data_IF_001296532706
#
_entry.id   IF_001296532706
#
_cell.length_a   1.000
_cell.length_b   1.000
_cell.length_c   1.000
_cell.angle_alpha   90.00
_cell.angle_beta   90.00
_cell.angle_gamma   90.00
#
_symmetry.space_group_name_H-M   'P 1'
#
loop_
_entity.id
_entity.type
_entity.pdbx_description
1 polymer ?
#
# COMPACT_ATOMS: atom_id res chain seq x y z
N UNK A 1 -9.07 -37.63 -21.76
CA UNK A 1 -8.55 -36.07 -21.40
C UNK A 1 -8.99 -35.58 -20.04
N UNK A 2 -9.17 -34.80 -19.15
CA UNK A 2 -10.31 -34.67 -18.46
C UNK A 2 -10.96 -33.16 -19.07
N UNK A 3 -12.26 -33.23 -19.11
CA UNK A 3 -12.76 -32.10 -19.80
C UNK A 3 -12.41 -30.56 -18.93
N UNK A 4 -12.13 -30.77 -17.97
CA UNK A 4 -12.19 -29.27 -17.02
C UNK A 4 -10.73 -28.79 -17.56
N UNK A 5 -9.44 -29.59 -17.48
CA UNK A 5 -8.40 -29.44 -18.52
C UNK A 5 -8.56 -28.97 -19.61
N UNK A 6 -9.32 -29.45 -20.51
CA UNK A 6 -9.43 -28.46 -21.75
C UNK A 6 -10.37 -27.33 -21.66
N UNK A 7 -11.08 -27.27 -20.83
CA UNK A 7 -11.60 -26.41 -20.48
C UNK A 7 -10.94 -24.75 -20.22
N UNK A 8 -10.19 -25.24 -19.08
CA UNK A 8 -8.97 -24.34 -18.72
C UNK A 8 -7.95 -24.18 -19.35
N UNK A 9 -7.76 -25.15 -20.14
CA UNK A 9 -6.69 -24.57 -21.50
C UNK A 9 -6.79 -23.81 -22.32
N UNK A 10 -7.88 -23.83 -23.16
CA UNK A 10 -8.83 -23.12 -23.47
C UNK A 10 -9.32 -21.65 -23.13
N UNK A 11 -9.44 -21.40 -22.18
CA UNK A 11 -9.69 -20.04 -21.41
C UNK A 11 -8.42 -19.31 -21.22
N UNK A 12 -7.28 -19.77 -20.52
CA UNK A 12 -5.92 -19.87 -20.53
C UNK A 12 -5.38 -19.23 -21.69
N UNK A 13 -5.49 -20.17 -23.01
CA UNK A 13 -4.86 -19.27 -24.25
C UNK A 13 -5.63 -18.43 -25.06
N UNK A 14 -6.63 -18.59 -24.65
CA UNK A 14 -7.81 -17.42 -25.25
C UNK A 14 -7.29 -15.54 -24.27
N UNK A 15 -6.91 -16.21 -23.40
CA UNK A 15 -7.02 -14.69 -22.33
C UNK A 15 -5.25 -14.33 -22.53
N UNK A 16 -4.17 -15.07 -22.43
CA UNK A 16 -2.68 -14.59 -22.56
C UNK A 16 -2.57 -14.18 -24.25
N UNK A 17 -3.10 -15.03 -25.01
CA UNK A 17 -3.03 -14.39 -26.54
C UNK A 17 -3.85 -12.61 -26.58
N UNK A 18 -4.63 -12.10 -25.88
CA UNK A 18 -5.09 -11.34 -26.27
C UNK A 18 -3.98 -10.17 -26.08
N UNK A 19 -3.88 -9.33 -27.10
CA UNK A 19 -2.99 -8.17 -26.76
C UNK A 19 -3.64 -6.80 -25.86
N UNK A 20 -4.17 -7.35 -24.68
CA UNK A 20 -4.90 -6.46 -24.06
C UNK A 20 -4.10 -6.58 -22.55
N UNK A 21 -4.06 -8.66 -22.72
CA UNK A 21 -3.32 -8.99 -21.40
C UNK A 21 -1.99 -8.45 -21.33
N UNK A 22 -1.24 -8.82 -22.93
CA UNK A 22 0.07 -8.35 -23.09
C UNK A 22 0.54 -6.69 -22.36
N UNK A 23 -0.49 -6.11 -22.72
CA UNK A 23 -0.82 -4.42 -22.40
C UNK A 23 -0.69 -4.48 -20.99
N UNK A 24 -1.83 -4.92 -20.37
CA UNK A 24 -1.88 -4.47 -18.81
C UNK A 24 -0.83 -5.42 -17.91
N UNK A 25 -0.01 -6.45 -18.71
CA UNK A 25 0.77 -7.11 -17.85
C UNK A 25 2.15 -6.91 -17.54
N UNK A 26 2.84 -6.63 -18.90
CA UNK A 26 4.02 -5.45 -18.97
C UNK A 26 3.78 -3.63 -19.45
N UNK A 27 3.00 -3.43 -19.68
CA UNK A 27 1.97 -2.04 -19.91
C UNK A 27 2.41 -1.08 -18.59
N UNK A 28 1.46 -2.03 -17.17
CA UNK A 28 1.17 -1.02 -16.10
C UNK A 28 2.45 -1.06 -15.43
N UNK A 29 3.33 -2.41 -14.84
CA UNK A 29 4.74 -1.83 -14.38
C UNK A 29 5.43 -0.88 -15.05
N UNK A 30 5.55 -0.98 -16.75
CA UNK A 30 5.80 0.38 -17.52
C UNK A 30 6.18 1.67 -17.46
N UNK A 31 4.57 1.82 -16.70
CA UNK A 31 3.60 2.70 -17.08
C UNK A 31 3.73 3.40 -15.32
N UNK A 32 3.78 2.86 -14.21
CA UNK A 32 4.04 3.17 -13.08
C UNK A 32 5.81 3.47 -12.70
N UNK A 33 6.46 2.78 -13.07
CA UNK A 33 7.88 2.74 -13.00
C UNK A 33 8.42 3.85 -13.49
N UNK A 34 7.62 4.36 -15.45
CA UNK A 34 7.96 5.52 -15.84
C UNK A 34 7.49 7.06 -15.65
N UNK A 35 6.16 6.70 -14.86
CA UNK A 35 5.73 7.39 -13.81
C UNK A 35 5.96 8.18 -12.58
N UNK A 36 6.87 7.12 -12.01
CA UNK A 36 7.65 7.55 -10.58
C UNK A 36 8.92 8.06 -11.50
N UNK A 37 9.51 7.48 -11.95
CA UNK A 37 11.12 7.78 -13.21
C UNK A 37 10.69 9.95 -13.66
N UNK A 38 9.58 9.66 -13.80
CA UNK A 38 9.08 11.08 -14.02
C UNK A 38 9.05 11.68 -13.07
N UNK A 39 8.53 11.51 -11.55
CA UNK A 39 7.90 12.56 -10.70
C UNK A 39 9.24 12.97 -10.19
N UNK A 40 10.79 11.68 -9.93
CA UNK A 40 11.89 12.26 -9.59
C UNK A 40 12.70 13.01 -10.52
N UNK A 41 12.19 12.87 -11.68
CA UNK A 41 13.22 13.35 -12.50
C UNK A 41 12.49 15.08 -12.61
N UNK A 42 10.91 15.40 -12.23
CA UNK A 42 10.06 16.78 -11.95
C UNK A 42 10.92 16.91 -10.47
N UNK A 43 11.15 16.33 -9.36
CA UNK A 43 11.53 16.69 -7.91
C UNK A 43 12.73 17.18 -8.43
N UNK A 44 13.90 17.02 -8.88
CA UNK A 44 15.20 16.80 -9.03
C UNK A 44 15.56 18.65 -9.87
N UNK A 45 14.48 18.28 -10.95
CA UNK A 45 15.12 19.43 -11.85
C UNK A 45 14.17 20.47 -10.91
N UNK A 46 13.32 20.65 -10.47
CA UNK A 46 12.33 21.82 -10.07
C UNK A 46 12.15 21.65 -7.95
N UNK A 47 13.99 22.10 -8.06
CA UNK A 47 14.34 22.41 -6.99
C UNK A 47 14.04 23.71 -6.54
N UNK A 48 12.80 24.71 -6.93
CA UNK A 48 12.73 25.89 -6.81
C UNK A 48 13.40 26.54 -5.37
N UNK A 49 14.58 27.26 -5.18
CA UNK A 49 15.01 27.30 -3.92
C UNK A 49 14.12 28.69 -3.33
N UNK A 50 13.22 28.04 -2.59
CA UNK A 50 12.82 28.77 -1.71
C UNK A 50 13.78 29.79 -0.67
N UNK A 51 13.79 30.94 -0.89
CA UNK A 51 13.87 32.46 -0.56
C UNK A 51 13.66 32.89 0.67
N UNK A 52 14.24 33.00 2.15
CA UNK A 52 13.92 33.63 3.54
C UNK A 52 14.61 34.55 3.46
N UNK A 53 14.00 36.04 2.92
CA UNK A 53 15.23 37.15 4.14
C UNK A 53 15.33 36.95 5.38
N UNK A 54 15.70 37.44 6.17
CA UNK A 54 16.68 37.48 7.85
C UNK A 54 16.85 38.59 7.79
N UNK A 55 15.44 39.40 8.96
CA UNK A 55 16.19 40.65 9.24
C UNK A 55 16.29 40.10 10.69
N UNK A 56 17.60 40.07 11.82
CA UNK A 56 17.79 39.49 12.71
C UNK A 56 18.29 40.95 13.74
N UNK A 57 17.30 41.62 14.02
CA UNK A 57 17.63 43.37 15.00
C UNK A 57 18.40 42.78 16.10
N UNK A 58 18.00 41.59 16.83
CA UNK A 58 18.26 40.99 17.95
C UNK A 58 19.91 40.51 18.21
N UNK A 59 20.65 40.34 16.82
CA UNK A 59 21.68 39.54 16.49
C UNK A 59 21.62 38.21 17.11
N UNK A 60 20.79 37.59 17.24
CA UNK A 60 20.41 36.37 17.80
C UNK A 60 21.32 35.23 17.06
N UNK A 61 21.45 35.77 15.50
CA UNK A 61 22.06 33.99 14.84
C UNK A 61 23.26 34.80 14.22
N UNK A 62 23.49 36.09 14.36
CA UNK A 62 24.96 36.49 13.61
C UNK A 62 24.90 36.21 12.61
N UNK A 63 24.17 36.53 11.87
CA UNK A 63 24.25 36.57 10.44
C UNK A 63 24.31 34.42 9.51
N UNK A 64 23.57 33.52 10.51
CA UNK A 64 24.00 32.29 10.23
C UNK A 64 22.75 31.80 11.26
N UNK A 65 22.04 30.73 10.27
CA UNK A 65 20.79 29.99 10.94
C UNK A 65 21.29 28.72 11.03
N UNK A 66 21.92 27.94 10.31
CA UNK A 66 22.68 26.57 10.47
C UNK A 66 23.93 26.43 9.31
N UNK A 67 24.23 25.32 9.56
CA UNK A 67 25.86 24.93 8.78
C UNK A 67 25.64 24.59 7.33
N UNK A 68 23.85 23.41 7.24
CA UNK A 68 23.48 22.95 6.11
C UNK A 68 23.29 23.68 4.98
N UNK A 69 24.17 23.28 4.18
CA UNK A 69 23.85 23.27 2.74
C UNK A 69 22.78 23.05 2.25
N UNK A 70 21.40 22.93 2.56
CA UNK A 70 20.41 22.70 1.94
C UNK A 70 19.97 23.86 0.95
N UNK A 71 19.47 23.26 -0.48
CA UNK A 71 20.08 24.01 -1.58
C UNK A 71 18.17 24.41 -1.93
N UNK A 72 17.14 24.07 -0.94
CA UNK A 72 15.69 24.07 -0.98
C UNK A 72 15.01 25.25 -0.08
N UNK A 73 15.80 25.59 1.20
CA UNK A 73 15.51 26.66 1.42
C UNK A 73 16.89 27.30 1.98
N UNK A 74 17.15 28.66 1.14
CA UNK A 74 18.06 29.15 1.50
C UNK A 74 17.71 31.00 2.61
N UNK A 75 18.35 30.80 3.30
CA UNK A 75 18.22 31.99 4.31
C UNK A 75 19.21 33.29 3.98
N UNK A 76 18.82 34.76 3.74
CA UNK A 76 19.75 35.82 2.94
C UNK A 76 19.41 36.43 4.47
N UNK A 77 20.32 36.83 5.11
CA UNK A 77 20.30 37.67 6.04
C UNK A 77 20.26 39.50 5.47
N UNK A 78 19.04 40.43 6.04
CA UNK A 78 19.42 41.90 5.73
C UNK A 78 19.13 42.61 6.63
N UNK A 79 19.45 43.58 6.90
CA UNK A 79 19.14 44.36 8.26
C UNK A 79 18.23 45.48 7.27
N UNK A 80 16.60 45.45 7.50
CA UNK A 80 15.83 46.35 7.23
C UNK A 80 14.51 45.89 8.03
N UNK A 81 14.00 46.73 8.40
CA UNK A 81 12.61 47.02 8.70
C UNK A 81 11.52 46.22 8.24
N UNK A 82 10.39 46.19 9.16
CA UNK A 82 9.62 45.21 8.72
C UNK A 82 8.67 46.17 7.05
N UNK A 83 8.67 47.08 6.92
CA UNK A 83 8.20 47.70 6.64
C UNK A 83 8.84 48.04 4.93
N UNK A 84 10.29 47.73 4.22
CA UNK A 84 11.51 47.74 3.66
C UNK A 84 11.17 45.99 3.32
N UNK A 85 10.97 45.07 4.24
CA UNK A 85 10.88 43.49 4.13
C UNK A 85 9.33 43.37 3.58
N UNK A 86 7.96 44.40 3.77
CA UNK A 86 7.10 43.69 3.32
C UNK A 86 7.65 44.27 1.33
N UNK A 87 7.64 46.02 0.98
CA UNK A 87 7.76 46.36 -0.09
C UNK A 87 8.45 45.07 -0.39
N UNK A 88 10.14 44.95 0.09
CA UNK A 88 10.62 43.74 -1.25
C UNK A 88 10.25 42.11 -1.80
N UNK A 89 9.01 42.14 -0.38
CA UNK A 89 8.68 40.41 -0.37
C UNK A 89 7.43 41.19 -1.55
N UNK A 90 6.75 41.96 -2.07
CA UNK A 90 5.64 42.55 -2.96
C UNK A 90 6.20 42.99 -4.28
N UNK A 91 7.60 42.75 -4.31
CA UNK A 91 8.63 43.25 -5.37
C UNK A 91 8.95 41.91 -5.74
N UNK A 92 8.84 40.93 -5.23
CA UNK A 92 9.29 39.42 -5.45
C UNK A 92 11.13 39.37 -5.43
N UNK A 93 11.44 40.03 -4.55
CA UNK A 93 12.93 40.10 -4.28
C UNK A 93 13.25 38.42 -3.47
N UNK A 94 12.56 38.43 -2.81
CA UNK A 94 12.49 36.83 -2.00
C UNK A 94 11.34 36.08 -1.88
N UNK A 95 10.66 34.86 -1.60
CA UNK A 95 9.39 34.37 -1.24
C UNK A 95 8.68 34.60 -0.21
N UNK A 96 9.70 35.05 1.39
CA UNK A 96 9.23 34.96 2.77
C UNK A 96 10.25 35.53 3.16
N UNK A 97 9.96 36.35 4.45
CA UNK A 97 11.11 36.90 5.47
C UNK A 97 10.61 36.65 6.84
N UNK A 98 11.89 36.42 7.77
CA UNK A 98 11.35 36.50 9.10
C UNK A 98 12.33 37.48 9.76
N UNK A 99 11.47 37.73 10.58
CA UNK A 99 11.62 39.09 11.13
C UNK A 99 11.69 38.68 13.12
N UNK A 100 12.82 39.07 13.41
CA UNK A 100 13.41 39.12 14.86
C UNK A 100 13.70 40.71 15.58
N UNK A 101 12.71 40.53 16.14
CA UNK A 101 12.91 42.34 16.73
C UNK A 101 13.69 42.17 17.87
N UNK A 102 14.13 43.22 17.98
CA UNK A 102 15.44 43.77 18.72
C UNK A 102 14.67 43.62 20.67
N UNK A 103 15.67 43.26 21.32
CA UNK A 103 14.81 42.86 22.78
C UNK A 103 14.38 41.65 22.81
N UNK A 104 14.23 40.62 21.79
CA UNK A 104 13.93 39.05 21.82
C UNK A 104 14.69 38.30 23.19
N UNK A 105 14.19 37.79 23.76
CA UNK A 105 13.80 36.94 24.74
C UNK A 105 13.87 35.76 24.36
N UNK A 106 15.65 34.85 24.69
CA UNK A 106 14.88 33.36 24.36
C UNK A 106 14.27 32.52 25.17
N UNK A 107 14.16 33.32 26.80
CA UNK A 107 13.65 32.52 27.71
C UNK A 107 12.11 32.55 27.80
N UNK A 108 11.66 33.93 27.40
CA UNK A 108 10.08 34.08 27.12
C UNK A 108 9.43 33.65 25.86
N UNK A 109 10.63 33.96 24.79
CA UNK A 109 9.88 33.94 23.43
C UNK A 109 9.19 35.19 23.24
N UNK A 110 9.07 36.26 23.99
CA UNK A 110 8.89 37.55 23.64
C UNK A 110 9.53 38.61 23.00
N UNK A 111 9.45 39.65 22.09
CA UNK A 111 8.22 39.45 21.37
C UNK A 111 8.59 38.81 20.53
N UNK A 112 7.38 38.55 19.71
CA UNK A 112 7.14 37.03 18.84
C UNK A 112 8.14 37.30 17.97
N UNK A 113 8.79 36.06 16.98
CA UNK A 113 9.02 36.20 15.87
C UNK A 113 8.18 36.07 14.56
N UNK A 114 8.48 36.84 13.85
CA UNK A 114 7.52 36.97 12.91
C UNK A 114 7.57 36.25 11.47
N UNK A 115 6.91 35.34 10.95
CA UNK A 115 7.34 34.71 9.43
C UNK A 115 6.19 35.27 8.65
N UNK A 116 6.20 35.85 7.28
CA UNK A 116 5.07 35.97 6.43
C UNK A 116 6.10 35.74 5.20
N UNK A 117 5.17 34.92 4.35
CA UNK A 117 4.91 34.41 2.92
C UNK A 117 4.05 35.35 1.64
N UNK A 118 4.70 35.66 0.75
CA UNK A 118 3.67 36.03 -0.56
C UNK A 118 3.01 34.77 -0.85
N UNK A 119 3.15 34.03 -0.58
CA UNK A 119 2.41 32.62 -1.50
C UNK A 119 2.18 31.30 -0.09
N UNK A 120 1.22 31.01 -0.08
CA UNK A 120 0.70 29.57 0.58
C UNK A 120 1.61 28.76 0.94
N UNK A 121 2.51 28.00 2.00
CA UNK A 121 3.22 27.51 2.34
C UNK A 121 2.60 25.65 2.10
N UNK A 122 3.52 25.28 1.80
CA UNK A 122 2.90 23.93 1.74
C UNK A 122 3.80 23.24 2.24
N UNK A 123 2.93 22.37 3.17
CA UNK A 123 3.40 21.60 4.71
C UNK A 123 4.71 21.04 4.60
N UNK A 124 5.21 20.69 3.78
CA UNK A 124 6.60 20.29 3.78
C UNK A 124 7.53 21.20 4.18
N UNK A 125 7.14 22.48 3.51
CA UNK A 125 8.23 23.37 3.01
C UNK A 125 8.00 24.34 4.10
N UNK A 126 7.04 24.63 4.90
CA UNK A 126 6.41 25.05 6.74
C UNK A 126 7.42 24.01 7.43
N UNK A 127 7.40 22.66 7.38
CA UNK A 127 8.12 22.11 8.53
C UNK A 127 9.36 21.91 8.11
N UNK A 128 9.92 22.01 6.85
CA UNK A 128 11.35 22.05 6.70
C UNK A 128 11.88 23.60 7.04
N UNK A 129 11.23 25.08 7.32
CA UNK A 129 11.47 25.70 7.81
C UNK A 129 11.41 26.02 9.12
N UNK A 130 10.23 25.85 9.95
CA UNK A 130 9.81 25.51 11.34
C UNK A 130 11.27 24.67 11.92
N UNK A 131 11.49 23.42 11.69
CA UNK A 131 12.68 22.42 11.96
C UNK A 131 14.02 23.20 11.85
N UNK A 132 14.40 23.93 10.79
CA UNK A 132 15.67 24.55 10.95
C UNK A 132 16.00 25.69 12.16
N UNK A 133 14.20 26.61 12.06
CA UNK A 133 14.53 27.92 13.10
C UNK A 133 14.70 27.08 14.27
N UNK A 134 13.65 26.30 14.67
CA UNK A 134 13.47 26.03 15.75
C UNK A 134 14.99 25.14 16.22
N UNK A 135 16.17 24.25 15.71
CA UNK A 135 16.63 23.80 15.86
C UNK A 135 17.83 24.94 16.33
N UNK A 136 17.51 26.04 15.41
CA UNK A 136 18.47 26.91 15.27
C UNK A 136 18.38 27.51 17.21
N UNK A 137 16.98 27.90 17.33
CA UNK A 137 16.66 28.60 18.59
C UNK A 137 17.37 27.43 19.69
N UNK A 138 16.90 26.50 19.42
CA UNK A 138 17.43 25.84 20.20
C UNK A 138 19.12 25.66 21.00
N UNK A 139 19.90 25.68 19.51
CA UNK A 139 21.28 25.74 19.66
C UNK A 139 21.67 27.17 21.13
N UNK A 140 20.59 28.12 20.56
CA UNK A 140 20.93 29.10 21.39
C UNK A 140 20.36 29.30 22.66
N UNK A 141 19.52 28.71 22.87
CA UNK A 141 18.83 28.87 24.03
C UNK A 141 19.69 27.35 24.96
N UNK A 142 20.39 26.57 24.52
CA UNK A 142 21.52 25.16 25.19
C UNK A 142 23.04 26.64 25.53
N UNK A 143 23.06 27.46 24.77
CA UNK A 143 24.85 28.10 24.83
C UNK A 143 24.17 29.01 26.05
N UNK A 144 22.94 29.41 25.49
CA UNK A 144 22.75 30.84 26.56
C UNK A 144 22.36 29.76 28.52
N UNK A 145 22.00 28.65 28.42
CA UNK A 145 22.53 27.96 29.37
C UNK A 145 23.11 27.17 30.14
N UNK A 146 24.39 26.98 28.99
CA UNK A 146 25.68 26.89 29.47
C UNK A 146 25.41 25.07 29.29
N UNK A 147 24.35 24.57 29.07
CA UNK A 147 24.13 23.08 28.62
C UNK A 147 24.98 22.36 26.99
N UNK A 148 25.80 21.84 26.87
CA UNK A 148 25.82 21.13 25.76
C UNK A 148 25.34 20.21 24.92
N UNK A 149 25.19 20.45 23.80
CA UNK A 149 24.40 19.89 23.01
C UNK A 149 24.58 17.96 22.94
N UNK A 150 26.24 17.75 23.44
CA UNK A 150 25.86 16.34 23.94
C UNK A 150 25.71 15.93 25.14
N UNK A 151 25.43 16.83 26.33
CA UNK A 151 24.96 16.23 27.45
C UNK A 151 23.11 16.39 27.32
N UNK A 152 22.53 17.43 26.49
CA UNK A 152 20.72 17.10 26.02
C UNK A 152 20.95 15.45 25.28
N UNK A 153 21.79 15.46 24.36
CA UNK A 153 21.57 14.20 23.03
C UNK A 153 21.60 12.90 24.39
N UNK A 154 22.49 13.24 25.16
CA UNK A 154 22.92 12.26 26.39
C UNK A 154 21.41 11.66 27.29
N UNK A 155 20.98 13.15 27.96
CA UNK A 155 19.59 12.98 28.83
C UNK A 155 18.12 12.83 28.33
N UNK A 156 18.55 12.59 26.54
CA UNK A 156 17.78 12.25 25.79
C UNK A 156 17.86 10.70 25.34
N UNK A 157 19.05 9.95 25.45
CA UNK A 157 19.22 8.85 25.15
C UNK A 157 19.19 7.85 25.96
N UNK A 158 19.14 8.09 27.77
CA UNK A 158 18.53 7.85 28.35
C UNK A 158 16.87 8.02 29.08
N UNK A 159 16.40 8.70 28.18
CA UNK A 159 14.83 8.62 28.06
C UNK A 159 14.06 7.28 27.10
N UNK A 160 15.59 6.51 26.37
CA UNK A 160 14.93 5.08 26.07
C UNK A 160 14.93 4.08 27.05
N UNK A 161 14.91 4.70 28.37
CA UNK A 161 15.27 3.41 29.60
C UNK A 161 13.86 2.22 29.10
N UNK A 162 13.54 2.17 28.45
CA UNK A 162 12.26 0.93 28.27
C UNK A 162 12.75 0.20 26.78
N UNK A 163 13.30 -0.88 27.03
CA UNK A 163 13.26 -1.49 25.74
C UNK A 163 12.19 -2.59 25.84
N UNK A 164 11.20 -2.75 24.50
CA UNK A 164 10.39 -3.95 24.10
C UNK A 164 11.56 -4.91 23.91
N UNK A 165 10.81 -5.88 24.72
CA UNK A 165 11.71 -7.28 23.77
C UNK A 165 10.52 -8.13 23.83
N UNK A 166 10.25 -8.64 22.71
CA UNK A 166 9.38 -9.85 22.20
C UNK A 166 9.70 -11.30 23.33
N UNK A 167 8.75 -12.05 23.26
CA UNK A 167 8.51 -13.42 23.82
C UNK A 167 9.88 -14.16 23.38
N UNK A 168 10.73 -13.99 22.65
CA UNK A 168 11.56 -14.37 22.24
C UNK A 168 13.02 -14.32 23.16
N UNK A 169 12.87 -13.21 23.90
CA UNK A 169 13.73 -12.25 24.18
C UNK A 169 14.47 -11.01 23.41
N UNK A 170 13.81 -11.00 22.50
CA UNK A 170 15.38 -10.38 21.36
C UNK A 170 14.19 -8.92 21.54
N UNK A 171 14.97 -8.02 21.58
CA UNK A 171 15.00 -6.26 21.61
C UNK A 171 13.65 -6.21 20.32
N UNK A 172 13.07 -5.62 20.51
CA UNK A 172 11.61 -5.06 19.47
C UNK A 172 12.04 -3.56 18.90
N UNK A 173 12.14 -4.22 17.63
CA UNK A 173 12.93 -2.82 16.99
C UNK A 173 11.63 -2.38 16.14
N UNK A 174 11.31 -0.77 16.44
CA UNK A 174 10.22 0.34 15.96
C UNK A 174 10.35 -0.16 14.22
N UNK A 175 11.85 -0.26 13.72
CA UNK A 175 11.67 -0.17 12.46
C UNK A 175 11.04 -1.74 11.82
N UNK A 176 11.48 -2.47 12.54
CA UNK A 176 10.90 -4.19 12.38
C UNK A 176 9.10 -3.89 11.94
N UNK A 177 8.83 -3.47 13.16
CA UNK A 177 7.40 -2.84 13.54
C UNK A 177 6.57 -2.27 12.11
N UNK A 178 7.49 -1.23 12.08
CA UNK A 178 6.97 -0.28 10.16
C UNK A 178 7.16 -1.09 9.08
N UNK A 179 8.06 -2.02 9.47
CA UNK A 179 8.46 -2.73 7.70
C UNK A 179 7.40 -4.06 8.04
N UNK A 180 6.76 -4.26 9.05
CA UNK A 180 5.84 -5.79 9.07
C UNK A 180 4.46 -4.89 8.91
N UNK A 181 4.36 -3.95 8.98
CA UNK A 181 3.39 -3.09 8.81
C UNK A 181 2.88 -2.76 7.44
N UNK A 182 3.51 -2.35 6.74
CA UNK A 182 4.26 -1.82 5.16
C UNK A 182 3.84 -3.20 4.37
N UNK A 183 4.92 -4.20 4.77
CA UNK A 183 4.50 -5.79 3.83
C UNK A 183 3.07 -5.95 4.19
N UNK A 184 2.34 -6.46 5.47
CA UNK A 184 1.09 -6.96 5.94
C UNK A 184 0.18 -5.99 5.15
N UNK A 185 0.41 -4.39 4.96
CA UNK A 185 -0.85 -3.43 4.49
C UNK A 185 -0.68 -4.06 2.65
N UNK A 186 0.31 -3.98 2.13
CA UNK A 186 1.36 -4.02 0.57
C UNK A 186 0.04 -5.52 0.28
N UNK A 187 0.80 -6.26 0.86
CA UNK A 187 0.55 -8.00 1.04
C UNK A 187 -1.31 -8.19 0.83
N UNK A 188 -2.16 -7.75 1.95
CA UNK A 188 -3.89 -7.45 2.23
C UNK A 188 -4.00 -7.19 0.90
N UNK A 189 -3.90 -5.76 0.19
CA UNK A 189 -4.24 -5.06 -1.02
C UNK A 189 -3.72 -5.51 -1.77
N UNK A 190 -2.78 -5.95 -2.24
CA UNK A 190 -2.69 -6.74 -3.36
C UNK A 190 -3.17 -7.99 -3.56
N UNK A 191 -3.61 -8.53 -2.46
CA UNK A 191 -4.85 -9.89 -2.81
C UNK A 191 -6.27 -9.47 -3.00
N UNK A 192 -6.44 -8.29 -2.39
CA UNK A 192 -7.99 -7.52 -2.54
C UNK A 192 -7.75 -7.28 -3.99
N UNK A 193 -6.86 -6.71 -4.54
CA UNK A 193 -6.97 -6.18 -5.99
C UNK A 193 -7.20 -7.68 -6.74
N UNK A 194 -6.26 -8.68 -6.76
CA UNK A 194 -6.62 -9.47 -7.25
C UNK A 194 -8.04 -10.39 -7.58
N UNK A 195 -8.39 -11.12 -6.23
CA UNK A 195 -9.39 -10.99 -5.78
C UNK A 195 -10.71 -10.43 -6.67
N UNK A 196 -10.46 -9.14 -6.71
CA UNK A 196 -11.69 -7.96 -7.25
C UNK A 196 -11.45 -8.25 -8.84
N UNK A 197 -10.86 -8.19 -9.25
CA UNK A 197 -10.02 -8.77 -10.97
C UNK A 197 -10.31 -9.69 -11.64
N UNK A 198 -9.79 -10.22 -11.30
CA UNK A 198 -10.10 -11.82 -11.42
C UNK A 198 -11.30 -12.47 -11.60
N UNK A 199 -11.59 -12.13 -10.13
CA UNK A 199 -13.14 -12.38 -9.68
C UNK A 199 -14.09 -11.89 -10.81
N UNK A 200 -14.09 -10.57 -11.12
CA UNK A 200 -14.97 -9.98 -12.04
C UNK A 200 -14.95 -10.73 -13.14
N UNK A 201 -13.67 -10.81 -13.93
CA UNK A 201 -13.04 -11.62 -14.94
C UNK A 201 -14.01 -12.45 -15.22
N UNK A 202 -14.22 -13.76 -14.11
CA UNK A 202 -14.62 -14.88 -13.95
C UNK A 202 -15.98 -14.74 -14.29
N UNK A 203 -16.90 -13.95 -13.78
CA UNK A 203 -18.31 -13.35 -13.76
C UNK A 203 -18.35 -13.23 -15.13
N UNK A 204 -17.64 -12.09 -15.74
CA UNK A 204 -18.09 -11.90 -17.16
C UNK A 204 -17.86 -12.76 -18.21
N UNK A 205 -16.74 -13.34 -18.17
CA UNK A 205 -16.16 -14.23 -18.80
C UNK A 205 -17.59 -15.35 -18.82
N UNK A 206 -18.24 -15.89 -17.80
CA UNK A 206 -19.67 -16.69 -17.31
C UNK A 206 -21.04 -15.57 -18.59
N UNK A 207 -21.10 -14.51 -17.59
CA UNK A 207 -22.08 -13.93 -18.72
C UNK A 207 -21.55 -13.69 -20.39
N UNK A 208 -20.69 -13.63 -20.74
CA UNK A 208 -20.59 -13.10 -21.83
C UNK A 208 -21.20 -14.93 -23.24
N UNK A 209 -20.49 -15.83 -22.36
CA UNK A 209 -20.70 -17.21 -23.13
C UNK A 209 -22.59 -17.55 -22.69
N UNK A 210 -23.04 -16.82 -21.33
CA UNK A 210 -24.30 -17.09 -21.68
C UNK A 210 -25.09 -16.18 -22.58
N UNK A 211 -25.02 -15.15 -22.52
CA UNK A 211 -25.56 -14.22 -23.73
C UNK A 211 -25.39 -13.88 -25.10
N UNK A 212 -24.31 -14.91 -25.14
CA UNK A 212 -23.59 -15.13 -26.92
C UNK A 212 -24.26 -16.53 -27.43
N UNK A 213 -25.24 -17.25 -26.26
CA UNK A 213 -25.89 -18.71 -26.29
C UNK A 213 -24.59 -19.86 -26.17
N UNK A 214 -23.51 -19.33 -26.39
CA UNK A 214 -22.15 -20.30 -26.45
C UNK A 214 -22.38 -21.54 -25.19
N UNK A 215 -22.93 -21.66 -24.06
CA UNK A 215 -22.65 -22.18 -23.00
C UNK A 215 -24.10 -23.27 -23.42
N UNK A 216 -25.07 -22.94 -23.92
CA UNK A 216 -25.88 -24.35 -24.61
C UNK A 216 -25.29 -25.31 -25.24
N UNK A 217 -24.28 -24.83 -26.41
CA UNK A 217 -24.27 -25.76 -27.09
C UNK A 217 -22.49 -26.34 -26.33
N UNK A 218 -21.68 -25.84 -25.47
CA UNK A 218 -20.67 -26.50 -24.72
C UNK A 218 -21.40 -27.34 -23.59
N UNK A 219 -22.83 -27.20 -22.88
CA UNK A 219 -22.95 -27.92 -22.04
C UNK A 219 -23.81 -29.21 -22.46
N UNK A 220 -23.93 -28.90 -23.99
CA UNK A 220 -23.95 -30.49 -24.12
C UNK A 220 -23.55 -31.90 -24.42
N UNK A 221 -21.96 -30.93 -24.39
CA UNK A 221 -20.79 -32.12 -24.17
C UNK A 221 -19.90 -32.27 -22.72
N UNK A 222 -20.13 -30.95 -22.01
CA UNK A 222 -19.59 -30.42 -20.61
C UNK A 222 -20.67 -30.45 -19.54
N UNK A 223 -20.17 -30.86 -18.98
CA UNK A 223 -21.02 -30.82 -17.45
C UNK A 223 -21.09 -29.35 -17.07
N UNK A 224 -21.89 -28.37 -16.55
CA UNK A 224 -22.09 -27.31 -15.72
C UNK A 224 -21.16 -26.67 -14.93
N UNK A 225 -20.72 -27.99 -13.91
CA UNK A 225 -19.72 -27.99 -12.78
C UNK A 225 -18.95 -28.31 -13.87
N UNK A 226 -18.42 -29.02 -14.59
CA UNK A 226 -16.72 -28.84 -15.27
C UNK A 226 -16.61 -27.72 -15.65
N UNK A 227 -17.20 -26.95 -16.64
CA UNK A 227 -17.18 -26.06 -17.34
C UNK A 227 -16.63 -24.65 -16.23
N UNK A 228 -17.60 -24.73 -15.41
CA UNK A 228 -17.59 -23.48 -14.22
C UNK A 228 -16.01 -23.80 -13.39
N UNK A 229 -15.43 -24.83 -13.18
CA UNK A 229 -14.65 -25.12 -12.77
C UNK A 229 -13.31 -24.79 -13.78
N UNK A 230 -13.51 -25.45 -14.86
CA UNK A 230 -12.50 -25.22 -15.97
C UNK A 230 -11.87 -23.88 -15.96
N UNK A 231 -13.09 -22.44 -16.08
CA UNK A 231 -12.94 -21.11 -16.26
C UNK A 231 -12.00 -20.86 -14.88
N UNK A 232 -12.53 -20.91 -13.83
CA UNK A 232 -12.12 -20.49 -12.60
C UNK A 232 -10.49 -20.99 -12.66
N UNK A 233 -9.99 -22.41 -12.97
CA UNK A 233 -8.67 -22.64 -13.01
C UNK A 233 -7.92 -22.05 -13.91
N UNK A 234 -8.54 -21.65 -15.62
CA UNK A 234 -7.81 -21.46 -16.62
C UNK A 234 -7.47 -19.77 -16.43
N UNK A 235 -8.81 -18.69 -15.85
CA UNK A 235 -8.30 -17.67 -15.48
C UNK A 235 -7.38 -17.50 -13.75
N UNK A 236 -7.82 -18.10 -13.22
CA UNK A 236 -6.59 -18.19 -12.44
C UNK A 236 -4.99 -18.63 -12.64
N UNK A 237 -4.54 -19.81 -13.43
CA UNK A 237 -3.05 -19.57 -13.81
C UNK A 237 -2.96 -18.35 -14.79
N UNK A 238 -4.32 -17.74 -15.19
CA UNK A 238 -3.39 -16.63 -15.97
C UNK A 238 -2.80 -15.35 -14.69
N UNK A 239 -4.04 -15.54 -13.94
CA UNK A 239 -3.40 -14.32 -12.51
C UNK A 239 -1.88 -14.86 -12.30
N UNK A 240 -1.73 -16.34 -11.67
CA UNK A 240 -0.79 -16.41 -11.31
C UNK A 240 0.60 -16.23 -12.09
N UNK A 241 0.69 -16.59 -13.83
CA UNK A 241 1.59 -15.95 -14.60
C UNK A 241 2.01 -14.39 -14.71
N UNK A 242 0.64 -13.80 -14.30
CA UNK A 242 0.76 -12.54 -14.40
C UNK A 242 1.13 -12.07 -13.26
N UNK A 243 1.32 -12.83 -11.95
CA UNK A 243 2.06 -12.52 -11.14
C UNK A 243 3.57 -12.57 -10.88
N UNK A 244 3.83 -14.05 -11.34
CA UNK A 244 4.85 -14.17 -11.86
C UNK A 244 5.83 -13.28 -12.93
N UNK A 245 5.40 -12.71 -13.67
CA UNK A 245 5.78 -12.20 -14.25
C UNK A 245 6.51 -10.64 -13.90
N UNK A 246 5.16 -10.19 -13.16
CA UNK A 246 5.36 -9.31 -12.75
C UNK A 246 6.23 -8.52 -11.49
N UNK A 247 6.82 -10.21 -10.97
CA UNK A 247 7.77 -10.29 -9.83
C UNK A 247 9.38 -9.90 -10.79
N UNK A 248 9.29 -10.83 -12.09
CA UNK A 248 10.87 -10.78 -12.62
C UNK A 248 10.38 -9.13 -13.17
N UNK A 249 9.75 -8.84 -13.84
CA UNK A 249 10.09 -7.60 -13.90
C UNK A 249 9.93 -6.57 -13.21
N UNK A 250 9.86 -6.67 -11.79
CA UNK A 250 10.21 -5.64 -10.15
C UNK A 250 11.57 -5.66 -10.41
N UNK A 251 11.99 -6.87 -10.49
CA UNK A 251 13.61 -7.67 -9.57
C UNK A 251 14.27 -6.97 -11.43
N UNK A 252 13.94 -7.44 -12.27
CA UNK A 252 14.85 -6.56 -13.63
C UNK A 252 14.73 -5.24 -13.93
N UNK A 253 13.62 -4.25 -13.23
CA UNK A 253 13.74 -3.09 -13.93
C UNK A 253 14.94 -2.47 -12.45
N UNK A 254 14.82 -3.16 -10.97
CA UNK A 254 15.38 -2.59 -10.03
C UNK A 254 16.70 -2.62 -10.59
N UNK A 255 17.35 -3.77 -11.23
CA UNK A 255 18.76 -3.98 -12.00
C UNK A 255 18.97 -3.05 -13.14
N UNK A 256 18.13 -2.36 -13.97
CA UNK A 256 18.16 -1.67 -15.00
C UNK A 256 18.26 -0.03 -14.72
N UNK A 257 17.42 0.35 -13.29
CA UNK A 257 17.43 1.60 -13.25
C UNK A 257 19.12 2.21 -13.01
N UNK A 258 19.58 1.53 -12.62
CA UNK A 258 21.26 2.41 -12.15
C UNK A 258 22.07 2.16 -13.23
N UNK A 259 21.47 1.49 -14.44
CA UNK A 259 22.60 1.48 -16.09
C UNK A 259 21.56 2.68 -16.43
N UNK A 260 20.46 2.51 -16.59
CA UNK A 260 19.51 3.66 -17.80
C UNK A 260 19.94 4.50 -17.12
N UNK A 261 19.87 5.19 -15.75
CA UNK A 261 19.48 6.39 -15.30
C UNK A 261 20.80 6.51 -14.19
N UNK A 262 21.80 6.34 -14.41
CA UNK A 262 22.93 6.30 -12.84
C UNK A 262 22.77 8.06 -12.13
N UNK A 263 22.15 9.06 -13.12
CA UNK A 263 22.01 10.50 -11.79
C UNK A 263 20.76 9.82 -11.13
N UNK A 264 19.67 9.33 -11.45
CA UNK A 264 18.87 9.23 -10.45
C UNK A 264 19.04 7.95 -9.71
N UNK A 265 19.70 7.01 -9.85
CA UNK A 265 20.41 5.96 -9.32
C UNK A 265 21.51 6.68 -7.97
N UNK A 266 22.19 7.69 -8.74
CA UNK A 266 22.89 8.24 -7.13
C UNK A 266 22.04 9.12 -6.29
N UNK A 267 21.03 9.58 -6.80
CA UNK A 267 20.25 10.43 -6.32
C UNK A 267 19.06 10.05 -5.21
N UNK A 268 19.00 8.49 -5.82
CA UNK A 268 17.82 7.73 -4.89
C UNK A 268 18.91 6.91 -4.16
N UNK A 269 20.41 6.66 -4.29
CA UNK A 269 21.50 6.74 -3.09
C UNK A 269 21.45 8.02 -2.02
N UNK A 270 20.79 9.48 -2.42
CA UNK A 270 20.92 10.74 -1.76
C UNK A 270 20.70 11.34 -1.25
N UNK A 271 18.76 11.41 -1.82
CA UNK A 271 17.70 11.84 -1.85
C UNK A 271 17.18 11.56 -0.51
N UNK A 272 16.63 12.16 0.40
CA UNK A 272 15.48 12.49 1.21
C UNK A 272 14.25 11.60 0.70
N UNK A 273 13.68 10.45 1.04
CA UNK A 273 12.58 9.66 0.35
C UNK A 273 11.37 10.22 1.83
N UNK A 274 10.63 10.54 0.94
CA UNK A 274 8.91 11.13 1.42
C UNK A 274 8.14 10.59 2.46
N UNK A 275 7.19 10.66 3.24
CA UNK A 275 7.16 9.40 4.10
C UNK A 275 5.46 9.09 3.60
N UNK A 276 5.41 7.55 3.34
CA UNK A 276 4.33 7.11 2.45
C UNK A 276 5.31 5.66 1.98
N UNK A 277 5.50 4.88 3.32
CA UNK A 277 6.48 3.75 3.08
C UNK A 277 7.78 3.66 2.60
N UNK A 278 8.18 5.12 1.98
CA UNK A 278 9.83 5.05 1.91
C UNK A 278 10.85 6.45 2.95
N UNK A 279 9.74 7.02 3.18
CA UNK A 279 9.98 8.30 4.45
C UNK A 279 11.34 7.73 5.36
N UNK A 280 10.94 6.03 5.60
CA UNK A 280 11.71 6.17 6.87
C UNK A 280 13.25 5.49 5.87
N UNK A 281 13.44 5.71 4.91
CA UNK A 281 15.04 4.99 4.25
C UNK A 281 15.73 6.06 4.69
N UNK A 282 15.49 7.33 4.20
CA UNK A 282 16.44 8.59 4.94
C UNK A 282 16.56 9.26 5.73
N UNK A 283 15.24 9.31 6.72
CA UNK A 283 15.89 9.17 8.41
C UNK A 283 16.50 8.61 8.86
N UNK A 284 16.48 7.24 8.31
CA UNK A 284 17.78 6.20 8.47
C UNK A 284 19.40 6.29 8.05
N UNK A 285 19.60 7.00 7.34
CA UNK A 285 21.19 7.71 6.48
C UNK A 285 21.56 8.43 7.49
N UNK A 286 20.86 9.40 7.65
CA UNK A 286 21.56 10.41 8.94
C UNK A 286 21.51 10.05 10.31
N UNK A 287 20.95 8.99 10.79
CA UNK A 287 20.87 8.50 11.68
C UNK A 287 21.55 6.91 12.21
N UNK A 288 22.21 5.84 11.14
CA UNK A 288 22.10 4.72 11.09
C UNK A 288 20.88 4.06 11.24
N UNK A 289 19.69 4.64 10.33
CA UNK A 289 18.42 3.87 10.29
C UNK A 289 18.12 2.95 9.13
N UNK A 290 19.26 3.09 8.32
CA UNK A 290 19.80 2.57 6.96
C UNK A 290 20.01 0.73 7.45
N UNK A 291 20.77 1.05 8.32
CA UNK A 291 21.48 -0.12 9.49
C UNK A 291 20.12 -1.31 9.83
N UNK A 292 19.83 0.01 10.68
CA UNK A 292 18.17 -0.34 10.96
C UNK A 292 17.12 -1.49 10.22
N UNK A 293 17.00 -0.78 9.30
CA UNK A 293 16.11 -1.07 8.02
C UNK A 293 16.29 -2.65 7.31
N UNK A 294 17.92 -2.84 7.04
CA UNK A 294 18.58 -3.85 6.29
C UNK A 294 18.07 -5.18 7.61
N UNK A 295 18.46 -4.72 8.76
CA UNK A 295 18.33 -5.16 9.72
C UNK A 295 17.24 -6.10 10.31
N UNK A 296 16.09 -5.15 10.09
CA UNK A 296 14.89 -5.85 10.10
C UNK A 296 14.13 -6.17 9.10
N UNK A 297 14.57 -5.78 8.19
CA UNK A 297 14.35 -6.70 6.65
C UNK A 297 15.27 -8.35 6.87
N UNK A 298 15.69 -8.28 7.25
CA UNK A 298 16.65 -9.69 7.71
C UNK A 298 16.11 -10.50 8.86
N UNK A 299 15.12 -9.54 9.71
CA UNK A 299 14.40 -10.57 10.58
C UNK A 299 13.05 -10.88 10.13
N UNK A 300 12.56 -10.53 9.17
CA UNK A 300 11.03 -10.91 8.60
C UNK A 300 11.50 -12.46 7.55
N UNK A 301 10.47 -13.28 7.87
CA UNK A 301 10.74 -14.50 7.45
C UNK A 301 9.83 -14.26 6.25
N UNK A 302 10.38 -13.92 5.04
CA UNK A 302 10.17 -13.93 3.56
C UNK A 302 9.79 -15.30 3.58
N UNK A 303 10.02 -16.29 3.61
CA UNK A 303 9.85 -17.65 2.94
C UNK A 303 8.41 -17.88 3.51
N UNK A 304 7.78 -17.66 4.75
CA UNK A 304 7.27 -17.97 5.57
C UNK A 304 5.50 -16.44 5.14
N UNK A 305 6.28 -15.81 4.83
CA UNK A 305 5.23 -14.74 4.04
C UNK A 305 4.54 -14.97 2.46
N UNK A 306 5.92 -15.53 1.62
CA UNK A 306 5.29 -15.96 0.59
C UNK A 306 4.17 -17.58 0.58
N UNK A 307 5.28 -18.19 1.06
CA UNK A 307 4.09 -19.31 1.09
C UNK A 307 2.75 -19.37 1.87
N UNK A 308 2.49 -18.20 2.71
CA UNK A 308 1.33 -17.92 3.30
C UNK A 308 0.84 -17.13 2.10
N UNK A 309 1.27 -15.98 1.38
CA UNK A 309 0.46 -15.56 0.33
C UNK A 309 -0.05 -16.26 -0.74
N UNK A 310 0.78 -16.81 -0.67
CA UNK A 310 0.29 -17.85 -2.15
C UNK A 310 -0.65 -19.07 -1.49
N UNK A 311 -0.85 -19.26 -0.79
CA UNK A 311 -2.18 -20.19 0.03
C UNK A 311 -3.38 -19.36 0.15
N UNK A 312 -2.94 -18.00 0.87
CA UNK A 312 -4.40 -17.11 1.08
C UNK A 312 -4.96 -16.74 -0.38
N UNK A 313 -3.93 -16.37 -1.41
CA UNK A 313 -4.15 -15.74 -2.73
C UNK A 313 -5.00 -16.96 -3.61
N UNK A 314 -4.65 -18.51 -3.44
CA UNK A 314 -5.34 -18.95 -4.29
C UNK A 314 -6.57 -19.77 -3.94
N UNK A 315 -6.92 -20.11 -2.51
CA UNK A 315 -7.55 -20.01 -1.43
C UNK A 315 -8.70 -19.05 -1.81
N UNK A 316 -8.41 -17.89 -1.48
CA UNK A 316 -8.93 -16.58 -1.93
C UNK A 316 -9.80 -16.67 -2.67
N UNK A 317 -8.83 -16.58 -3.98
CA UNK A 317 -9.23 -16.46 -5.49
C UNK A 317 -10.43 -17.78 -5.59
N UNK A 318 -9.93 -19.10 -5.47
CA UNK A 318 -10.87 -20.27 -5.81
C UNK A 318 -12.30 -19.82 -5.27
N UNK A 319 -12.10 -19.87 -4.00
CA UNK A 319 -13.17 -19.19 -3.34
C UNK A 319 -14.38 -18.05 -3.61
N UNK A 320 -13.76 -16.91 -4.11
CA UNK A 320 -14.63 -15.91 -4.65
C UNK A 320 -15.00 -15.57 -6.16
N UNK A 321 -13.98 -16.58 -6.98
CA UNK A 321 -14.42 -16.73 -8.13
C UNK A 321 -15.03 -17.76 -8.23
N UNK A 322 -15.94 -18.54 -7.53
CA UNK A 322 -16.92 -19.43 -7.71
C UNK A 322 -18.19 -18.62 -7.59
N UNK A 323 -17.90 -17.84 -6.24
CA UNK A 323 -19.12 -16.88 -6.33
C UNK A 323 -19.49 -15.54 -7.04
N UNK A 324 -18.42 -15.54 -7.72
CA UNK A 324 -18.62 -14.64 -9.19
C UNK A 324 -18.79 -15.15 -10.66
N UNK A 325 -18.80 -16.33 -10.44
CA UNK A 325 -18.88 -17.26 -11.58
C UNK A 325 -20.65 -17.67 -11.24
N UNK A 326 -21.57 -18.22 -9.83
CA UNK A 326 -22.40 -18.35 -9.86
C UNK A 326 -23.24 -16.99 -9.99
N UNK A 327 -22.78 -15.79 -9.46
CA UNK A 327 -23.66 -14.36 -10.36
C UNK A 327 -23.63 -14.26 -11.71
N UNK A 328 -22.59 -14.35 -12.24
CA UNK A 328 -22.23 -14.03 -13.58
C UNK A 328 -23.27 -15.58 -14.55
N UNK A 329 -23.43 -16.55 -13.83
CA UNK A 329 -24.51 -17.91 -14.66
C UNK A 329 -25.97 -16.83 -14.13
N UNK A 330 -25.66 -16.14 -13.01
CA UNK A 330 -27.38 -15.90 -13.01
C UNK A 330 -27.77 -14.49 -13.66
N UNK A 331 -27.16 -13.61 -14.44
CA UNK A 331 -27.03 -12.44 -14.61
C UNK A 331 -27.68 -12.97 -16.43
N UNK A 332 -28.72 -12.14 -16.86
CA UNK A 332 -29.48 -12.31 -18.60
C UNK A 332 -28.79 -11.24 -19.27
N UNK A 333 -29.55 -10.71 -19.91
CA UNK A 333 -29.30 -9.74 -21.27
C UNK A 333 -28.51 -8.48 -20.90
N UNK A 334 -28.59 -7.90 -19.44
CA UNK A 334 -28.12 -6.69 -19.06
C UNK A 334 -26.96 -7.27 -17.92
N UNK A 335 -25.79 -6.61 -18.55
CA UNK A 335 -24.82 -6.45 -17.62
C UNK A 335 -24.99 -5.93 -16.64
N UNK A 336 -25.73 -4.59 -16.62
CA UNK A 336 -25.67 -3.73 -15.66
C UNK A 336 -26.78 -4.64 -14.31
N UNK A 337 -27.44 -4.97 -14.66
CA UNK A 337 -27.97 -6.56 -13.01
C UNK A 337 -27.31 -7.07 -12.28
N UNK A 338 -25.84 -7.25 -12.89
CA UNK A 338 -24.95 -7.68 -12.14
C UNK A 338 -24.45 -7.13 -11.48
N UNK A 339 -24.28 -5.78 -10.97
CA UNK A 339 -23.82 -5.27 -10.00
C UNK A 339 -24.39 -5.05 -8.72
N UNK A 340 -25.82 -5.05 -8.87
CA UNK A 340 -26.90 -5.44 -7.75
C UNK A 340 -26.78 -6.99 -6.95
N UNK A 341 -25.98 -7.74 -7.63
CA UNK A 341 -25.88 -9.37 -7.63
C UNK A 341 -24.65 -9.08 -6.78
N UNK A 342 -23.71 -8.27 -7.51
CA UNK A 342 -22.03 -7.85 -6.46
C UNK A 342 -22.34 -7.66 -5.37
N UNK A 343 -22.98 -6.98 -4.96
CA UNK A 343 -22.53 -6.42 -3.71
C UNK A 343 -22.57 -7.36 -2.68
N UNK A 344 -23.80 -8.51 -1.97
CA UNK A 344 -22.95 -9.40 -0.98
C UNK A 344 -22.17 -10.03 -1.47
N UNK A 345 -21.32 -10.10 -2.20
CA UNK A 345 -20.39 -10.72 -2.50
C UNK A 345 -18.89 -9.54 -2.23
N UNK A 346 -19.07 -8.35 -2.59
CA UNK A 346 -17.84 -7.52 -2.35
C UNK A 346 -18.13 -6.97 -1.35
N UNK A 347 -19.19 -7.02 -0.05
CA UNK A 347 -19.53 -6.38 1.42
C UNK A 347 -17.99 -7.15 2.11
N UNK A 348 -18.17 -8.76 2.13
CA UNK A 348 -16.87 -9.40 3.27
C UNK A 348 -15.40 -8.63 2.57
N UNK A 349 -15.45 -9.12 1.00
CA UNK A 349 -13.81 -7.92 0.94
C UNK A 349 -13.68 -6.46 1.43
N UNK A 350 -14.89 -5.74 1.22
CA UNK A 350 -14.70 -4.39 1.80
C UNK A 350 -14.58 -4.53 3.42
N UNK A 351 -15.40 -5.43 4.02
CA UNK A 351 -14.80 -5.53 5.29
C UNK A 351 -13.71 -5.65 5.67
N UNK A 352 -13.12 -7.22 5.31
CA UNK A 352 -11.49 -7.40 5.14
C UNK A 352 -10.46 -5.94 5.01
N UNK A 353 -10.73 -5.11 4.28
CA UNK A 353 -10.05 -4.26 3.93
C UNK A 353 -10.01 -3.41 5.08
N UNK A 354 -11.07 -3.31 5.85
CA UNK A 354 -11.15 -2.45 7.03
C UNK A 354 -10.59 -3.03 8.46
N UNK A 355 -11.18 -4.34 8.63
CA UNK A 355 -10.38 -4.82 9.39
C UNK A 355 -8.85 -5.13 9.33
N UNK A 356 -8.38 -5.42 8.18
CA UNK A 356 -7.12 -5.64 8.04
C UNK A 356 -6.16 -3.95 8.49
N UNK A 357 -6.86 -2.99 7.96
CA UNK A 357 -5.86 -1.50 8.97
C UNK A 357 -6.28 -1.53 10.30
N UNK A 358 -6.88 -2.58 10.70
CA UNK A 358 -7.07 -2.45 12.65
C UNK A 358 -5.67 -3.93 13.27
N UNK A 359 -5.82 -4.92 11.98
CA UNK A 359 -5.13 -6.36 12.58
C UNK A 359 -3.28 -5.83 11.87
N UNK A 360 -3.19 -4.66 11.67
CA UNK A 360 -1.69 -4.13 10.80
C UNK A 360 -1.43 -3.75 12.31
N UNK A 361 -2.17 -2.70 12.78
CA UNK A 361 -1.77 -2.22 13.88
C UNK A 361 -1.86 -3.03 14.76
N UNK A 362 -2.90 -3.62 15.03
CA UNK A 362 -2.70 -4.29 16.65
C UNK A 362 -3.53 -6.02 15.98
N UNK A 363 -2.10 -6.72 15.64
CA UNK A 363 -2.96 -8.02 15.21
C UNK A 363 -3.21 -9.15 16.18
N UNK A 364 -2.98 -9.01 17.40
CA UNK A 364 -3.61 -9.84 18.74
C UNK A 364 -5.31 -9.03 19.02
N UNK A 365 -6.31 -7.60 18.22
CA UNK A 365 -7.31 -7.57 18.68
C UNK A 365 -8.03 -8.78 18.30
N UNK A 366 -9.22 -8.92 18.98
CA UNK A 366 -10.28 -9.33 18.73
C UNK A 366 -11.14 -9.64 17.65
N UNK A 367 -11.21 -8.54 17.08
CA UNK A 367 -11.30 -8.15 15.39
C UNK A 367 -10.43 -8.41 14.48
N UNK A 368 -9.11 -8.68 14.53
CA UNK A 368 -7.52 -8.80 13.55
C UNK A 368 -8.41 -10.71 13.77
N UNK A 369 -8.44 -11.31 14.98
CA UNK A 369 -8.82 -12.72 14.99
C UNK A 369 -9.71 -13.09 14.61
N UNK A 370 -10.72 -12.60 15.44
CA UNK A 370 -12.03 -13.27 14.09
C UNK A 370 -11.98 -13.04 12.55
N UNK A 371 -11.57 -11.65 11.82
CA UNK A 371 -11.33 -11.47 10.40
C UNK A 371 -10.47 -12.37 9.74
N UNK A 372 -9.54 -12.75 10.37
CA UNK A 372 -8.50 -13.65 10.15
C UNK A 372 -8.70 -15.53 9.97
N UNK A 373 -9.72 -15.56 10.44
CA UNK A 373 -10.25 -16.99 10.91
C UNK A 373 -11.40 -17.14 10.10
N UNK A 374 -12.24 -15.96 9.44
CA UNK A 374 -13.57 -15.82 8.93
C UNK A 374 -13.01 -16.36 7.40
N UNK A 375 -13.33 -17.40 6.84
CA UNK A 375 -13.33 -17.67 5.59
C UNK A 375 -13.37 -16.61 4.37
N UNK A 376 -14.06 -15.69 4.66
CA UNK A 376 -14.32 -14.61 3.85
C UNK A 376 -13.17 -13.18 3.76
N UNK A 377 -13.36 -12.90 4.60
CA UNK A 377 -12.15 -12.41 5.07
C UNK A 377 -10.58 -12.96 5.29
N UNK A 378 -10.55 -13.80 5.62
CA UNK A 378 -9.11 -14.46 6.08
C UNK A 378 -8.31 -14.02 5.36
N UNK A 379 -8.09 -14.19 3.64
CA UNK A 379 -6.84 -14.20 2.87
C UNK A 379 -6.46 -12.97 2.77
N UNK A 380 -6.95 -11.70 3.04
CA UNK A 380 -7.21 -10.47 3.21
C UNK A 380 -6.17 -9.74 4.49
N UNK A 381 -6.63 -10.38 5.65
CA UNK A 381 -6.73 -10.07 7.33
C UNK A 381 -5.57 -11.06 7.71
N UNK A 382 -5.41 -12.55 7.26
CA UNK A 382 -4.40 -12.81 7.86
C UNK A 382 -3.05 -12.79 7.28
N UNK A 383 -2.97 -12.03 6.08
CA UNK A 383 -1.73 -11.73 5.28
C UNK A 383 -1.16 -10.62 6.40
N UNK A 384 -2.06 -9.39 6.44
CA UNK A 384 -1.87 -8.53 7.54
C UNK A 384 -1.35 -8.83 8.89
N UNK A 385 -1.50 -9.78 9.43
CA UNK A 385 -1.12 -10.59 10.50
C UNK A 385 0.01 -11.42 10.51
N UNK A 386 0.17 -12.13 9.84
CA UNK A 386 1.21 -13.21 9.23
C UNK A 386 2.58 -12.10 9.33
N UNK A 387 2.52 -11.15 8.57
CA UNK A 387 3.33 -10.14 8.43
C UNK A 387 4.38 -9.49 9.21
N UNK A 388 3.59 -10.09 11.23
CA UNK A 388 4.07 -9.15 12.07
C UNK A 388 4.73 -10.49 12.79
N UNK A 389 4.98 -11.42 11.67
CA UNK A 389 5.29 -12.59 12.67
C UNK A 389 4.62 -13.83 13.15
N UNK A 390 5.34 -15.52 13.16
CA UNK A 390 5.00 -16.38 14.09
C UNK A 390 5.70 -16.95 14.58
N UNK A 391 5.48 -16.92 16.47
CA UNK A 391 4.17 -16.58 16.50
C UNK A 391 3.43 -15.39 17.08
N UNK A 392 4.57 -14.49 16.79
CA UNK A 392 3.97 -13.00 17.62
C UNK A 392 2.81 -12.30 17.27
N UNK A 393 2.48 -12.08 15.84
CA UNK A 393 1.27 -11.56 14.97
C UNK A 393 0.42 -12.58 15.16
N UNK A 394 0.81 -14.31 14.68
CA UNK A 394 -0.20 -15.38 14.58
C UNK A 394 0.29 -16.51 15.25
N UNK A 395 -0.44 -17.03 16.23
CA UNK A 395 0.06 -18.09 16.81
C UNK A 395 0.01 -19.28 15.08
N UNK A 396 0.97 -20.33 15.45
CA UNK A 396 0.68 -21.61 14.91
C UNK A 396 -0.44 -22.03 14.60
N UNK A 397 -1.21 -22.61 15.81
CA UNK A 397 -2.53 -22.79 15.76
C UNK A 397 -3.44 -22.04 15.05
N UNK A 398 -3.78 -20.78 15.25
CA UNK A 398 -4.72 -19.78 14.44
C UNK A 398 -4.34 -19.71 12.88
N UNK A 399 -2.90 -20.03 12.74
CA UNK A 399 -2.70 -19.73 11.15
C UNK A 399 -3.44 -21.23 10.23
N UNK A 400 -2.96 -22.78 11.16
CA UNK A 400 -3.72 -23.66 10.29
C UNK A 400 -5.25 -24.00 10.70
N UNK A 401 -5.44 -23.18 11.58
CA UNK A 401 -7.09 -23.17 11.52
C UNK A 401 -7.73 -22.70 10.69
N UNK A 402 -7.18 -20.89 10.43
CA UNK A 402 -7.30 -19.91 9.24
C UNK A 402 -7.51 -20.82 7.68
N UNK A 403 -6.37 -21.34 7.66
CA UNK A 403 -6.04 -22.03 6.39
C UNK A 403 -7.40 -23.34 6.21
N UNK A 404 -7.60 -24.00 7.25
CA UNK A 404 -8.46 -25.26 7.41
C UNK A 404 -9.88 -24.73 7.08
N UNK A 405 -10.23 -23.44 7.61
CA UNK A 405 -11.67 -22.89 7.40
C UNK A 405 -11.62 -22.39 5.97
N UNK A 406 -10.63 -22.13 5.47
CA UNK A 406 -10.55 -21.22 4.28
C UNK A 406 -10.69 -22.22 3.43
N UNK A 407 -10.28 -23.91 3.21
CA UNK A 407 -10.32 -24.89 2.53
C UNK A 407 -11.78 -25.00 2.23
N UNK A 408 -12.58 -25.21 3.93
CA UNK A 408 -13.70 -25.51 4.14
C UNK A 408 -14.33 -24.24 3.80
N UNK A 409 -14.68 -23.21 3.78
CA UNK A 409 -14.97 -22.12 3.16
C UNK A 409 -15.09 -22.34 1.50
N UNK A 410 -14.26 -22.42 0.66
CA UNK A 410 -13.85 -22.73 -0.59
C UNK A 410 -15.02 -23.59 -1.02
N UNK A 411 -14.84 -24.92 -0.29
CA UNK A 411 -15.64 -26.22 -1.05
C UNK A 411 -17.30 -26.20 -0.33
N UNK A 412 -17.51 -25.15 0.43
CA UNK A 412 -18.82 -25.17 0.68
C UNK A 412 -19.35 -23.84 -0.23
N UNK A 413 -18.35 -22.89 -0.41
CA UNK A 413 -19.03 -21.34 -1.17
C UNK A 413 -19.03 -22.66 -3.16
N UNK A 414 -18.20 -23.52 -3.30
CA UNK A 414 -18.14 -23.73 -4.51
C UNK A 414 -18.98 -24.93 -4.70
N UNK A 415 -19.60 -25.42 -3.70
CA UNK A 415 -20.53 -25.96 -4.02
C UNK A 415 -22.09 -25.33 -4.15
N UNK A 416 -22.05 -24.98 -3.67
CA UNK A 416 -23.36 -23.44 -3.20
C UNK A 416 -23.17 -23.08 -4.58
N UNK A 417 -22.03 -22.72 -5.49
CA UNK A 417 -21.82 -21.74 -6.59
C UNK A 417 -22.30 -23.10 -7.84
N UNK A 418 -22.29 -24.11 -7.72
CA UNK A 418 -22.45 -24.87 -8.29
C UNK A 418 -23.82 -24.95 -8.54
N UNK A 419 -24.33 -25.33 -7.56
CA UNK A 419 -26.01 -25.40 -7.73
C UNK A 419 -26.60 -24.21 -8.11
N UNK A 420 -26.47 -22.91 -8.18
CA UNK A 420 -26.66 -21.88 -8.88
C UNK A 420 -26.25 -21.91 -9.67
N UNK A 421 -25.56 -22.21 -10.65
CA UNK A 421 -24.32 -21.96 -11.52
C UNK A 421 -25.34 -22.57 -12.58
N UNK A 422 -25.40 -23.97 -12.41
CA UNK A 422 -26.03 -25.13 -13.11
C UNK A 422 -27.55 -24.69 -13.45
N UNK A 423 -28.36 -24.47 -12.23
CA UNK A 423 -29.78 -23.58 -12.95
C UNK A 423 -29.33 -22.12 -13.40
N UNK A 424 -28.30 -20.97 -13.28
CA UNK A 424 -28.84 -19.86 -13.95
C UNK A 424 -27.64 -20.00 -15.02
N UNK A 425 -26.90 -20.43 -15.35
CA UNK A 425 -26.62 -20.74 -16.95
C UNK A 425 -27.61 -21.09 -18.14
N UNK A 426 -28.60 -21.67 -17.87
CA UNK A 426 -30.02 -22.14 -18.79
C UNK A 426 -30.92 -21.26 -18.48
N UNK A 427 -31.18 -20.52 -17.42
CA UNK A 427 -32.52 -19.13 -17.47
C UNK A 427 -32.21 -18.35 -18.14
N UNK A 428 -33.40 -17.94 -19.05
CA UNK A 428 -33.28 -16.52 -19.86
C UNK A 428 -34.37 -15.74 -19.80
N UNK A 429 -34.49 -14.33 -19.80
CA UNK A 429 -35.64 -13.61 -20.08
C UNK A 429 -36.56 -13.16 -18.60
N UNK A 430 -35.76 -13.50 -17.70
CA UNK A 430 -36.38 -13.15 -15.99
C UNK A 430 -34.98 -12.34 -14.87
N UNK A 431 -35.61 -11.31 -14.38
CA UNK A 431 -34.70 -10.67 -13.75
C UNK A 431 -34.41 -11.67 -12.41
N UNK A 432 -33.15 -11.78 -12.02
CA UNK A 432 -32.62 -13.01 -10.82
C UNK A 432 -32.43 -11.99 -9.97
N UNK A 433 -33.22 -12.29 -8.53
CA UNK A 433 -32.67 -11.79 -7.45
C UNK A 433 -31.84 -12.60 -6.44
N UNK A 434 -31.33 -12.09 -5.40
CA UNK A 434 -31.15 -13.26 -4.37
C UNK A 434 -31.89 -14.00 -3.50
N UNK A 435 -33.17 -13.81 -3.53
CA UNK A 435 -33.79 -14.91 -2.93
C UNK A 435 -33.86 -15.92 -4.08
N UNK A 436 -34.29 -15.93 -5.59
CA UNK A 436 -34.02 -16.90 -6.16
C UNK A 436 -32.86 -17.52 -6.41
N UNK A 437 -31.73 -16.92 -6.37
CA UNK A 437 -30.21 -17.54 -6.43
C UNK A 437 -30.44 -18.39 -5.28
N UNK A 438 -30.44 -18.25 -3.77
CA UNK A 438 -30.47 -18.97 -2.57
C UNK A 438 -31.68 -20.12 -2.98
N UNK A 439 -32.65 -20.33 -3.52
CA UNK A 439 -33.95 -21.10 -3.54
C UNK A 439 -33.01 -22.06 -4.44
N UNK A 440 -32.28 -21.28 -5.67
CA UNK A 440 -31.80 -22.50 -6.75
C UNK A 440 -30.18 -23.01 -5.51
N UNK A 441 -29.63 -22.39 -4.89
CA UNK A 441 -28.67 -23.23 -4.04
C UNK A 441 -29.40 -24.48 -3.03
N UNK A 442 -30.45 -24.16 -2.36
CA UNK A 442 -31.23 -25.38 -1.35
C UNK A 442 -32.33 -25.88 -2.10
N UNK A 443 -32.90 -26.20 -3.58
CA UNK A 443 -33.49 -26.86 -4.05
C UNK A 443 -33.07 -28.05 -4.21
N UNK A 444 -33.53 -29.08 -3.34
CA UNK A 444 -32.99 -31.06 -3.91
C UNK A 444 -34.15 -31.10 -5.25
N UNK A 445 -33.06 -31.54 -6.05
CA UNK A 445 -33.45 -32.12 -7.28
C UNK A 445 -32.92 -33.64 -7.07
#
# INVERSE_FOLDING_TARGET
MNKIFLVASREFKTRVQKKTFLLSTIGLPILIFGFYALMIYFQVKTTDNFKVAVSDQSKLFNGKIDDRKSTEVIFSFMDADTVALNKKLNDGAFDAYLFIPNGYNLQSGEPQISFRSSKALGLMTREKIENRINNALEEKKLLALNISKGQLDSARLENNAISFTTNDGKKDNETKVGISYAVGMIAGFLIYIILFVYGTMVMRGVMEEKVSRIAEVIISSVKPFELMLGKIFGIGAVGLIQFVIWIVLVFGLQFLIPVIFPDVAAQMQSAPMQPGAMGAVNAAKESGALQGIMAGLAEINFTLIIGCFVFYFLGGYFMYAALFAAVGSAVNEYPQDAQSLLLPIMMPIIFAMVIMTKAVNDPNSSLAIFGSLFPLTSPIVMMARVAHGVPDGVTVVQLIASMALLVLGFLGTTWVAAKIYRTGILMYGKKVTWKEMWKWAFKNN
#
